data_IF_993497700718
#
_entry.id   IF_993497700718
#
_cell.length_a   1.000
_cell.length_b   1.000
_cell.length_c   1.000
_cell.angle_alpha   90.00
_cell.angle_beta   90.00
_cell.angle_gamma   90.00
#
_symmetry.space_group_name_H-M   'P 1'
#
loop_
_entity.id
_entity.type
_entity.pdbx_description
1 polymer ?
#
# COMPACT_ATOMS: atom_id res chain seq x y z
N UNK A 1 3.48 12.08 -28.11
CA UNK A 1 2.62 12.81 -26.60
C UNK A 1 2.30 11.97 -25.54
N UNK A 2 2.95 11.02 -25.07
CA UNK A 2 3.01 9.88 -24.17
C UNK A 2 3.40 10.06 -23.19
N UNK A 3 4.55 10.64 -23.26
CA UNK A 3 5.53 10.35 -21.80
C UNK A 3 4.54 11.04 -20.58
N UNK A 4 3.68 11.92 -20.55
CA UNK A 4 3.02 12.82 -19.29
C UNK A 4 1.99 12.06 -18.50
N UNK A 5 1.48 11.24 -19.59
CA UNK A 5 0.19 10.06 -18.70
C UNK A 5 0.70 8.96 -17.96
N UNK A 6 1.74 8.72 -18.20
CA UNK A 6 2.70 7.06 -17.76
C UNK A 6 3.37 7.94 -16.20
N UNK A 7 3.94 8.94 -16.10
CA UNK A 7 4.67 9.88 -15.05
C UNK A 7 3.42 10.03 -13.90
N UNK A 8 2.13 10.60 -14.11
CA UNK A 8 1.41 10.96 -12.70
C UNK A 8 0.44 9.91 -12.92
N UNK A 9 0.30 8.54 -13.27
CA UNK A 9 -0.05 7.21 -13.10
C UNK A 9 0.81 6.74 -12.36
N UNK A 10 2.26 6.57 -12.69
CA UNK A 10 3.60 6.01 -11.62
C UNK A 10 3.70 6.43 -10.58
N UNK A 11 3.18 7.83 -10.36
CA UNK A 11 3.11 8.38 -8.90
C UNK A 11 2.36 8.48 -7.76
N UNK A 12 1.06 8.10 -8.37
CA UNK A 12 -0.56 8.03 -8.06
C UNK A 12 0.13 6.37 -7.24
N UNK A 13 0.09 5.85 -8.41
CA UNK A 13 0.85 4.11 -8.09
C UNK A 13 2.02 3.73 -6.94
N UNK A 14 2.83 4.07 -7.02
CA UNK A 14 4.31 4.61 -5.99
C UNK A 14 3.80 5.05 -4.82
N UNK A 15 2.59 6.51 -4.77
CA UNK A 15 2.32 6.80 -3.57
C UNK A 15 1.16 5.87 -2.53
N UNK A 16 0.06 5.09 -3.87
CA UNK A 16 -0.54 4.08 -3.24
C UNK A 16 0.14 2.59 -2.10
N UNK A 17 0.92 2.28 -3.30
CA UNK A 17 1.72 1.39 -2.79
C UNK A 17 2.26 1.60 -1.15
N UNK A 18 3.13 2.88 -1.00
CA UNK A 18 3.77 3.47 -0.04
C UNK A 18 2.50 3.64 1.08
N UNK A 19 1.69 4.32 0.96
CA UNK A 19 0.94 4.62 1.90
C UNK A 19 0.28 3.11 2.48
N UNK A 20 -0.26 2.37 1.75
CA UNK A 20 -0.27 1.32 2.26
C UNK A 20 0.76 -0.08 2.76
N UNK A 21 2.31 0.32 2.53
CA UNK A 21 3.12 -0.48 3.17
C UNK A 21 3.25 0.68 4.54
N UNK A 22 3.23 1.91 5.07
CA UNK A 22 3.26 2.34 6.14
C UNK A 22 2.27 2.42 7.49
N UNK A 23 1.02 2.07 6.13
CA UNK A 23 -0.34 2.00 7.25
C UNK A 23 -0.89 0.85 7.78
N UNK A 24 -0.53 -0.45 6.87
CA UNK A 24 -0.85 -1.83 6.95
C UNK A 24 0.37 -2.62 6.89
N UNK A 25 1.64 -2.56 6.45
CA UNK A 25 2.69 -4.02 6.35
C UNK A 25 3.74 -3.58 7.40
N UNK A 26 3.96 -2.22 7.07
CA UNK A 26 5.60 -2.15 7.81
C UNK A 26 5.13 -1.80 9.92
N UNK A 27 4.06 -1.66 9.70
CA UNK A 27 3.63 -1.84 11.58
C UNK A 27 3.55 -3.30 12.16
N UNK A 28 3.12 -4.24 11.02
CA UNK A 28 3.25 -5.82 11.97
C UNK A 28 5.00 -6.43 12.07
N UNK A 29 4.34 -6.80 13.60
CA UNK A 29 5.71 -7.29 13.89
C UNK A 29 5.61 -8.55 14.57
N UNK A 30 6.67 -9.58 14.68
CA UNK A 30 6.28 -10.59 15.34
C UNK A 30 7.69 -10.60 16.49
N UNK A 31 6.88 -10.96 17.62
CA UNK A 31 7.96 -10.76 18.61
C UNK A 31 9.16 -9.63 18.59
N UNK A 32 8.51 -8.73 17.84
CA UNK A 32 9.19 -6.99 18.05
C UNK A 32 9.83 -6.86 16.81
N UNK A 33 9.94 -8.19 15.79
CA UNK A 33 10.89 -8.25 14.09
C UNK A 33 9.72 -8.24 13.64
N UNK A 34 10.72 -7.58 12.07
CA UNK A 34 9.84 -7.59 11.01
C UNK A 34 9.68 -9.29 10.68
N UNK A 35 8.67 -9.22 10.11
CA UNK A 35 8.06 -11.04 9.64
C UNK A 35 8.69 -11.40 8.56
N UNK A 36 8.82 -12.50 8.19
CA UNK A 36 9.33 -13.11 6.80
C UNK A 36 8.08 -13.05 5.64
N UNK A 37 8.36 -12.91 4.76
CA UNK A 37 7.15 -12.69 3.74
C UNK A 37 6.09 -13.72 3.74
N UNK A 38 6.56 -15.10 4.03
CA UNK A 38 5.52 -16.23 4.37
C UNK A 38 4.27 -15.75 5.29
N UNK A 39 4.80 -15.32 6.62
CA UNK A 39 4.39 -15.06 7.91
C UNK A 39 3.47 -13.48 7.63
N UNK A 40 3.72 -12.55 6.71
CA UNK A 40 2.97 -11.74 6.00
C UNK A 40 2.11 -11.86 5.18
N UNK A 41 2.21 -12.91 4.50
CA UNK A 41 1.11 -14.01 3.85
C UNK A 41 0.25 -14.85 4.83
N UNK A 42 0.42 -15.83 5.76
CA UNK A 42 -0.13 -15.95 6.59
C UNK A 42 -1.38 -15.50 7.67
N UNK A 43 -0.72 -13.68 8.07
CA UNK A 43 -1.72 -12.57 8.76
C UNK A 43 -2.30 -11.49 8.01
N UNK A 44 -1.99 -11.35 6.41
CA UNK A 44 -2.60 -11.02 5.94
C UNK A 44 -3.69 -11.49 4.78
N UNK A 45 -3.82 -12.66 4.20
CA UNK A 45 -4.33 -13.79 3.28
C UNK A 45 -4.05 -13.49 2.15
N UNK A 46 -2.77 -12.20 2.16
CA UNK A 46 -2.20 -11.44 0.78
C UNK A 46 -0.96 -12.21 -0.15
N UNK A 47 -1.00 -13.01 -1.03
CA UNK A 47 -0.06 -13.70 -1.97
C UNK A 47 1.25 -12.81 -2.04
N UNK A 48 2.11 -13.44 -1.79
CA UNK A 48 3.66 -13.30 -1.68
C UNK A 48 4.38 -12.45 -2.35
N UNK A 49 3.86 -12.41 -3.84
CA UNK A 49 4.39 -11.49 -4.68
C UNK A 49 3.71 -9.94 -4.79
N UNK A 50 2.44 -10.26 -4.20
CA UNK A 50 1.61 -8.80 -4.09
C UNK A 50 2.93 -7.82 -2.83
N UNK A 51 2.54 -9.26 -1.70
CA UNK A 51 3.27 -8.67 -0.32
C UNK A 51 4.78 -7.84 -0.92
N UNK A 52 5.57 -8.64 -1.45
CA UNK A 52 7.09 -8.26 -1.95
C UNK A 52 7.08 -6.81 -2.55
N UNK A 53 6.01 -6.30 -3.95
CA UNK A 53 5.75 -5.74 -3.88
C UNK A 53 5.21 -4.06 -3.27
N UNK A 54 4.48 -4.63 -2.24
CA UNK A 54 4.13 -3.94 -1.14
C UNK A 54 5.16 -3.38 -0.28
N UNK A 55 6.08 -4.12 0.03
CA UNK A 55 7.28 -3.78 0.56
C UNK A 55 8.22 -2.65 -0.33
N UNK A 56 8.27 -2.86 -1.47
CA UNK A 56 9.54 -2.51 -2.38
C UNK A 56 8.97 -0.97 -2.36
N UNK A 57 7.33 -0.69 -2.46
CA UNK A 57 6.71 0.57 -3.01
C UNK A 57 7.03 0.84 -4.07
N UNK A 58 6.87 0.17 -5.03
CA UNK A 58 6.71 0.44 -6.89
C UNK A 58 7.12 -0.63 -8.13
N UNK A 59 6.14 0.16 -8.86
CA UNK A 59 6.27 -0.86 -10.16
C UNK A 59 4.97 -1.69 -10.30
N UNK A 60 3.60 -1.30 -9.33
CA UNK A 60 2.76 -2.65 -9.33
C UNK A 60 1.31 -1.55 -9.02
N UNK A 61 0.66 -1.37 -10.85
CA UNK A 61 -0.69 -1.32 -10.91
C UNK A 61 -1.53 -1.96 -9.92
N UNK A 62 -2.08 -1.71 -8.96
CA UNK A 62 -2.65 -2.71 -8.10
C UNK A 62 -4.25 -2.52 -8.17
N UNK A 63 -4.55 -4.19 -8.33
CA UNK A 63 -5.84 -3.98 -8.86
C UNK A 63 -6.95 -4.19 -7.40
N UNK A 64 -8.09 -3.20 -7.49
CA UNK A 64 -9.02 -2.88 -6.31
C UNK A 64 -9.47 -4.58 -5.59
N UNK A 65 -9.33 -5.60 -6.19
CA UNK A 65 -9.66 -7.05 -5.09
C UNK A 65 -8.25 -7.02 -4.55
N UNK A 66 -7.08 -6.72 -4.57
CA UNK A 66 -6.23 -6.80 -3.66
C UNK A 66 -5.85 -5.60 -2.45
N UNK A 67 -6.62 -3.93 -2.99
CA UNK A 67 -7.29 -3.28 -2.14
C UNK A 67 -8.13 -3.88 -0.91
N UNK A 68 -9.28 -4.72 -1.39
CA UNK A 68 -10.31 -5.51 -0.89
C UNK A 68 -9.73 -6.41 0.49
N UNK A 69 -9.07 -7.17 -0.41
CA UNK A 69 -8.26 -7.63 0.57
C UNK A 69 -7.24 -7.40 1.90
N UNK A 70 -6.74 -5.85 1.62
CA UNK A 70 -6.30 -5.73 2.28
C UNK A 70 -7.37 -4.32 3.68
N UNK A 71 -8.32 -4.01 2.98
CA UNK A 71 -9.19 -3.58 3.95
C UNK A 71 -9.99 -4.46 4.54
N UNK A 72 -10.11 -6.16 4.06
CA UNK A 72 -10.56 -7.38 5.07
C UNK A 72 -9.45 -7.28 6.02
N UNK A 73 -8.49 -7.83 6.07
CA UNK A 73 -7.16 -7.60 6.85
C UNK A 73 -7.50 -6.95 7.97
N UNK A 74 -7.61 -5.48 7.69
CA UNK A 74 -7.18 -4.40 8.48
C UNK A 74 -8.96 -4.06 8.69
N UNK A 75 -10.04 -4.44 9.04
CA UNK A 75 -10.89 -4.58 9.50
C UNK A 75 -11.85 -3.05 8.97
N UNK A 76 -11.50 -2.82 8.19
CA UNK A 76 -12.09 -1.10 7.56
C UNK A 76 -12.88 -1.57 6.02
N UNK A 77 -13.60 -0.35 5.68
CA UNK A 77 -14.29 -0.31 4.80
C UNK A 77 -13.66 0.28 3.73
N UNK A 78 -13.57 0.14 2.14
CA UNK A 78 -12.87 0.77 1.26
C UNK A 78 -13.11 2.65 1.52
N UNK A 79 -14.81 2.79 1.95
CA UNK A 79 -15.18 4.23 2.60
C UNK A 79 -13.46 4.93 3.11
N UNK A 80 -12.95 4.32 4.33
CA UNK A 80 -12.42 4.41 5.10
C UNK A 80 -10.97 3.98 4.20
N UNK A 81 -10.63 3.33 3.32
CA UNK A 81 -9.15 3.17 2.96
C UNK A 81 -8.87 4.21 1.78
N UNK A 82 -10.09 4.62 1.28
CA UNK A 82 -9.77 6.08 0.27
C UNK A 82 -9.81 6.91 0.99
N UNK A 83 -10.61 7.47 1.77
CA UNK A 83 -10.39 8.56 2.93
C UNK A 83 -8.91 8.70 3.35
N UNK A 84 -7.98 7.70 3.87
CA UNK A 84 -7.36 7.67 5.00
C UNK A 84 -6.12 8.15 3.87
N UNK A 85 -6.19 7.84 2.59
CA UNK A 85 -5.40 7.49 1.39
C UNK A 85 -4.94 8.96 1.29
N UNK A 86 -6.25 9.84 1.22
CA UNK A 86 -6.09 10.98 0.58
C UNK A 86 -5.50 11.98 1.74
N UNK A 87 -6.24 11.51 3.09
CA UNK A 87 -5.30 12.06 4.11
C UNK A 87 -3.88 12.14 4.27
N UNK A 88 -3.10 10.96 3.90
CA UNK A 88 -2.10 10.39 3.61
C UNK A 88 -1.22 11.75 2.47
N UNK A 89 -1.94 11.56 1.08
CA UNK A 89 -1.16 12.69 0.20
C UNK A 89 -0.99 14.04 0.64
N UNK A 90 -2.54 14.21 1.46
CA UNK A 90 -2.31 15.50 2.33
C UNK A 90 -1.14 16.17 2.75
N UNK A 91 -0.48 14.98 3.68
CA UNK A 91 0.03 15.07 4.48
C UNK A 91 1.53 15.49 3.92
N UNK A 92 1.74 14.59 3.03
CA UNK A 92 3.35 14.39 2.50
C UNK A 92 3.29 15.50 1.33
N UNK A 93 2.30 16.41 0.55
CA UNK A 93 2.16 17.64 -0.11
C UNK A 93 2.31 18.81 0.70
N UNK A 94 2.48 18.69 2.37
CA UNK A 94 3.01 19.57 2.87
C UNK A 94 4.28 19.37 3.40
N UNK A 95 5.07 18.89 2.94
CA UNK A 95 6.31 18.57 3.28
C UNK A 95 7.26 19.41 2.23
N UNK A 96 6.51 19.37 1.37
CA UNK A 96 7.13 19.80 0.13
C UNK A 96 7.31 21.46 -0.37
N UNK A 97 6.39 21.70 0.93
CA UNK A 97 6.75 23.40 1.03
C UNK A 97 7.86 24.32 1.07
#
# INVERSE_FOLDING_TARGET
MTKTKDEQQEHLENDLLSFINVKFIAPIKINGIKPTIRQYEEITSIGRTTIEKLIKSQGYDMPISTISKICQYANISLLQFFSMFEQYQEKEGKGKK
#
